data_IF_857502084585
#
_entry.id   IF_857502084585
#
_cell.length_a   1.000
_cell.length_b   1.000
_cell.length_c   1.000
_cell.angle_alpha   90.00
_cell.angle_beta   90.00
_cell.angle_gamma   90.00
#
_symmetry.space_group_name_H-M   'P 1'
#
loop_
_entity.id
_entity.type
_entity.pdbx_description
1 polymer ?
#
# COMPACT_ATOMS: atom_id res chain seq x y z
N UNK A 1 43.85 -10.35 -28.15
CA UNK A 1 42.99 -9.89 -29.19
C UNK A 1 42.08 -10.65 -29.56
N UNK A 2 40.95 -10.92 -28.99
CA UNK A 2 39.63 -10.20 -28.82
C UNK A 2 38.99 -11.09 -28.89
N UNK A 3 38.22 -11.33 -27.29
CA UNK A 3 36.89 -11.59 -26.91
C UNK A 3 36.36 -11.21 -25.40
N UNK A 4 35.57 -9.75 -25.66
CA UNK A 4 35.22 -9.19 -24.92
C UNK A 4 34.05 -8.29 -25.48
N UNK A 5 33.18 -9.01 -25.96
CA UNK A 5 32.18 -8.01 -26.93
C UNK A 5 31.14 -9.01 -27.34
N UNK A 6 30.31 -9.66 -26.06
CA UNK A 6 29.41 -10.03 -26.32
C UNK A 6 27.85 -10.51 -25.04
N UNK A 7 27.88 -9.19 -24.50
CA UNK A 7 27.27 -9.17 -23.30
C UNK A 7 26.53 -7.54 -23.38
N UNK A 8 25.76 -6.87 -24.40
CA UNK A 8 25.25 -5.81 -24.88
C UNK A 8 24.06 -6.32 -25.92
N UNK A 9 23.57 -6.81 -25.76
CA UNK A 9 22.51 -6.70 -26.70
C UNK A 9 20.97 -8.05 -25.88
N UNK A 10 20.97 -7.86 -24.46
CA UNK A 10 19.58 -8.17 -24.49
C UNK A 10 19.18 -6.78 -24.60
N UNK A 11 18.06 -7.18 -25.75
CA UNK A 11 17.46 -6.13 -25.95
C UNK A 11 16.45 -6.21 -25.75
N UNK A 12 15.90 -4.49 -25.03
CA UNK A 12 14.58 -4.55 -25.13
C UNK A 12 13.66 -5.11 -25.76
N UNK A 13 13.19 -6.46 -25.05
CA UNK A 13 11.65 -7.06 -25.35
C UNK A 13 10.78 -6.08 -24.58
N UNK A 14 9.70 -5.13 -25.49
CA UNK A 14 8.68 -5.03 -24.74
C UNK A 14 8.01 -5.54 -24.11
N UNK A 15 7.82 -5.31 -22.70
CA UNK A 15 6.79 -6.07 -21.78
C UNK A 15 5.10 -6.08 -22.52
N UNK A 16 4.75 -6.91 -22.00
CA UNK A 16 3.52 -7.06 -22.73
C UNK A 16 2.15 -6.42 -22.50
N UNK A 17 1.62 -5.71 -23.30
CA UNK A 17 0.99 -4.71 -22.90
C UNK A 17 0.16 -4.88 -22.28
N UNK A 18 0.15 -4.61 -20.70
CA UNK A 18 -0.80 -4.81 -19.02
C UNK A 18 -1.83 -4.21 -19.57
N UNK A 19 -3.19 -5.05 -19.39
CA UNK A 19 -4.40 -4.84 -19.25
C UNK A 19 -4.73 -3.63 -18.34
N UNK A 20 -4.33 -2.16 -18.55
CA UNK A 20 -4.24 -0.96 -17.62
C UNK A 20 -5.39 -1.03 -16.10
N UNK A 21 -5.34 -1.85 -15.08
CA UNK A 21 -5.99 -1.66 -14.43
C UNK A 21 -6.38 -0.29 -13.56
N UNK A 22 -7.64 0.07 -13.20
CA UNK A 22 -8.21 1.23 -12.93
C UNK A 22 -8.69 1.01 -11.53
N UNK A 23 -9.16 1.74 -10.71
CA UNK A 23 -9.54 1.76 -9.65
C UNK A 23 -9.92 3.19 -9.40
N UNK A 24 -10.96 3.35 -8.02
CA UNK A 24 -10.84 4.41 -7.58
C UNK A 24 -10.01 5.40 -6.62
N UNK A 25 -9.93 6.66 -6.97
CA UNK A 25 -9.00 7.05 -5.87
C UNK A 25 -9.75 7.58 -4.53
N UNK A 26 -9.28 6.82 -3.16
CA UNK A 26 -9.84 6.98 -2.01
C UNK A 26 -10.07 8.28 -1.48
N UNK A 27 -9.16 9.47 -2.13
CA UNK A 27 -9.16 11.00 -1.77
C UNK A 27 -10.13 11.43 -2.39
N UNK A 28 -10.83 11.42 -3.41
CA UNK A 28 -11.47 12.18 -4.32
C UNK A 28 -12.23 11.15 -5.32
N UNK A 29 -12.18 10.16 -5.78
CA UNK A 29 -12.83 9.51 -6.54
C UNK A 29 -12.39 9.00 -7.62
N UNK A 30 -11.69 9.54 -8.16
CA UNK A 30 -11.26 10.10 -9.66
C UNK A 30 -10.83 8.71 -10.13
N UNK A 31 -10.48 8.63 -11.03
CA UNK A 31 -9.88 7.44 -11.88
C UNK A 31 -8.54 7.43 -11.54
N UNK A 32 -8.05 6.10 -11.26
CA UNK A 32 -6.25 6.20 -10.63
C UNK A 32 -5.86 5.04 -11.61
N UNK A 33 -4.52 5.12 -12.26
CA UNK A 33 -4.03 3.65 -13.05
C UNK A 33 -3.18 3.32 -12.06
N UNK A 34 -3.80 1.85 -11.52
CA UNK A 34 -2.91 0.84 -10.68
C UNK A 34 -2.18 -0.15 -11.99
N UNK A 35 -0.93 0.89 -11.95
CA UNK A 35 0.12 0.47 -12.66
C UNK A 35 1.37 1.07 -12.38
N UNK A 36 2.52 0.41 -12.49
CA UNK A 36 3.89 1.23 -11.59
C UNK A 36 4.51 2.57 -12.56
N UNK A 37 4.29 2.95 -13.89
CA UNK A 37 3.97 4.27 -14.08
C UNK A 37 3.36 5.22 -13.33
N UNK A 38 2.19 4.83 -12.41
CA UNK A 38 1.49 5.70 -11.68
C UNK A 38 2.59 5.66 -10.37
N UNK A 39 2.97 6.29 -9.80
CA UNK A 39 4.19 6.24 -8.27
C UNK A 39 2.80 6.87 -7.40
N UNK A 40 1.89 7.06 -7.31
CA UNK A 40 0.68 7.81 -6.57
C UNK A 40 -0.39 6.32 -6.22
N UNK A 41 -0.32 5.52 -6.83
CA UNK A 41 -1.29 4.47 -6.45
C UNK A 41 -1.28 4.44 -4.93
N UNK A 42 -2.73 4.02 -4.04
CA UNK A 42 -3.76 3.76 -5.43
C UNK A 42 -4.83 5.06 -5.67
N UNK A 43 -4.30 6.11 -5.26
CA UNK A 43 -4.13 7.65 -5.55
C UNK A 43 -4.19 7.89 -7.17
N UNK A 44 -4.99 8.82 -7.42
CA UNK A 44 -4.61 9.46 -9.10
C UNK A 44 -3.42 10.76 -8.91
N UNK A 45 -3.05 10.87 -8.00
CA UNK A 45 -2.02 11.89 -7.69
C UNK A 45 -1.40 12.04 -6.29
N UNK A 46 0.18 12.55 -6.18
CA UNK A 46 0.28 13.14 -5.27
C UNK A 46 -0.27 13.75 -4.27
N UNK A 47 -0.90 14.81 -4.75
CA UNK A 47 -1.85 15.66 -4.24
C UNK A 47 -2.54 14.59 -3.08
N UNK A 48 -3.33 13.82 -3.92
CA UNK A 48 -4.37 12.92 -3.28
C UNK A 48 -3.57 12.14 -2.01
N UNK A 49 -2.41 11.82 -2.37
CA UNK A 49 -1.70 10.67 -1.54
C UNK A 49 -1.17 11.78 -0.40
N UNK A 50 -1.28 13.10 -0.54
CA UNK A 50 -0.83 14.15 0.32
C UNK A 50 -2.04 14.29 2.06
N UNK A 51 -3.31 14.55 0.97
CA UNK A 51 -3.85 14.81 1.77
C UNK A 51 -4.71 13.50 2.78
N UNK A 52 -4.58 12.18 1.88
CA UNK A 52 -5.00 10.76 2.89
C UNK A 52 -3.87 11.11 4.02
N UNK A 53 -2.20 10.96 3.78
CA UNK A 53 -1.78 11.31 4.90
C UNK A 53 -2.03 12.12 6.08
N UNK A 54 -2.22 13.59 5.73
CA UNK A 54 -2.67 14.63 6.77
C UNK A 54 -4.05 13.82 7.10
N UNK A 55 -5.01 13.40 6.69
CA UNK A 55 -6.29 13.16 7.59
C UNK A 55 -6.01 11.79 8.41
N UNK A 56 -4.98 11.07 7.96
CA UNK A 56 -4.39 10.27 9.23
C UNK A 56 -3.72 11.25 10.54
N UNK A 57 -2.76 12.14 10.25
CA UNK A 57 -2.11 12.66 11.05
C UNK A 57 -2.73 13.77 11.92
N UNK A 58 -4.21 13.74 11.35
CA UNK A 58 -5.32 14.73 12.00
C UNK A 58 -6.47 14.26 12.59
N UNK A 59 -6.16 12.32 13.20
CA UNK A 59 -6.61 11.63 13.55
C UNK A 59 -8.70 12.09 12.73
N UNK A 60 -8.65 11.99 12.05
CA UNK A 60 -9.80 12.27 11.22
C UNK A 60 -10.80 10.87 10.55
N UNK A 61 -9.58 9.59 10.62
CA UNK A 61 -10.46 8.44 10.58
C UNK A 61 -10.64 7.70 11.18
N UNK A 62 -11.89 7.19 11.39
CA UNK A 62 -11.97 6.65 13.12
C UNK A 62 -13.12 5.47 12.47
N UNK A 63 -13.04 4.45 13.13
CA UNK A 63 -14.14 3.27 13.37
C UNK A 63 -14.91 3.95 14.85
N UNK A 64 -16.11 3.76 13.98
CA UNK A 64 -17.10 3.44 14.79
C UNK A 64 -17.48 2.29 16.17
N UNK A 65 -17.29 2.86 17.44
CA UNK A 65 -17.33 1.69 18.50
C UNK A 65 -18.80 1.09 18.42
N UNK A 66 -19.06 0.14 18.38
CA UNK A 66 -20.54 -0.78 18.70
C UNK A 66 -20.97 -1.47 19.57
N UNK A 67 -19.96 -1.34 20.91
CA UNK A 67 -19.71 -1.80 22.14
C UNK A 67 -19.02 -0.85 23.17
N UNK A 68 -19.49 -1.07 24.11
CA UNK A 68 -19.16 -0.31 25.44
C UNK A 68 -17.59 -1.42 25.59
N UNK A 69 -16.55 -0.07 26.35
CA UNK A 69 -14.78 -0.75 26.35
C UNK A 69 -15.39 -2.15 27.57
N UNK A 70 -15.32 -3.47 26.63
CA UNK A 70 -14.89 -4.65 27.66
C UNK A 70 -13.16 -4.66 28.63
N UNK A 71 -13.36 -3.90 29.06
CA UNK A 71 -12.36 -3.16 30.02
C UNK A 71 -11.52 -4.48 30.21
N UNK A 72 -11.51 -6.18 30.31
CA UNK A 72 -10.61 -7.07 30.61
C UNK A 72 -10.37 -7.89 29.51
N UNK A 73 -10.13 -7.28 28.46
CA UNK A 73 -10.17 -8.19 27.23
C UNK A 73 -8.12 -8.08 26.51
N UNK A 74 -7.48 -7.26 27.13
CA UNK A 74 -6.24 -7.29 26.95
C UNK A 74 -5.45 -8.06 27.60
N UNK A 75 -5.18 -9.16 27.53
CA UNK A 75 -4.98 -10.36 28.36
C UNK A 75 -2.91 -9.92 28.82
N UNK A 76 -3.25 -10.17 29.88
CA UNK A 76 -1.19 -10.43 30.42
C UNK A 76 -1.05 -11.53 29.70
N UNK A 77 0.31 -11.04 28.57
CA UNK A 77 1.22 -12.20 28.34
C UNK A 77 1.71 -13.27 29.23
N UNK A 78 1.52 -13.44 30.34
CA UNK A 78 2.65 -13.84 31.96
C UNK A 78 1.52 -15.45 32.07
N UNK A 79 1.87 -15.99 30.92
CA UNK A 79 1.63 -17.10 31.20
C UNK A 79 2.65 -17.78 32.34
N UNK A 80 1.84 -18.09 33.53
CA UNK A 80 2.36 -18.77 34.71
C UNK A 80 2.55 -20.59 34.16
N UNK A 81 3.60 -20.74 34.54
CA UNK A 81 3.89 -22.14 34.29
C UNK A 81 3.25 -23.02 35.41
N UNK A 82 2.86 -24.20 35.04
CA UNK A 82 2.01 -24.64 36.46
C UNK A 82 3.23 -25.33 37.11
N UNK A 83 2.89 -25.11 38.37
CA UNK A 83 3.74 -25.47 39.83
C UNK A 83 3.29 -26.81 40.21
N UNK A 84 4.22 -28.19 40.57
CA UNK A 84 4.38 -29.22 40.57
C UNK A 84 3.65 -29.54 41.99
#
# INVERSE_FOLDING_TARGET
MTSRDDDSRRADAPAPASRQLWVDCPTCGGRSLYAPENRSRPFCSERCRQIDLGAWAAEDFRMAADAPPDEDAFGDHQQRPPEH
#
